data_IF_655472759521
#
_entry.id   IF_655472759521
#
_cell.length_a   1.000
_cell.length_b   1.000
_cell.length_c   1.000
_cell.angle_alpha   90.00
_cell.angle_beta   90.00
_cell.angle_gamma   90.00
#
_symmetry.space_group_name_H-M   'P 1'
#
loop_
_entity.id
_entity.type
_entity.pdbx_description
1 polymer ?
#
# COMPACT_ATOMS: atom_id res chain seq x y z
N UNK A 1 -11.13 2.81 16.04
CA UNK A 1 -10.39 3.30 14.89
C UNK A 1 -10.65 1.83 13.92
N UNK A 2 -10.77 0.50 14.55
CA UNK A 2 -11.05 -0.57 13.60
C UNK A 2 -12.22 -0.61 12.88
N UNK A 3 -13.50 -0.14 13.33
CA UNK A 3 -14.37 -0.15 13.02
C UNK A 3 -14.87 0.57 11.58
N UNK A 4 -14.07 1.58 11.89
CA UNK A 4 -13.81 2.39 10.43
C UNK A 4 -13.12 2.14 9.65
N UNK A 5 -11.96 1.38 9.93
CA UNK A 5 -10.77 0.67 9.13
C UNK A 5 -11.57 -0.41 8.12
N UNK A 6 -12.31 -0.95 8.86
CA UNK A 6 -12.97 -2.40 8.47
C UNK A 6 -13.94 -1.85 7.53
N UNK A 7 -14.61 -0.77 7.73
CA UNK A 7 -15.50 -0.28 6.48
C UNK A 7 -14.94 0.38 5.37
N UNK A 8 -13.63 1.55 6.36
CA UNK A 8 -12.95 1.67 4.63
C UNK A 8 -12.25 0.50 3.81
N UNK A 9 -11.82 -0.18 4.55
CA UNK A 9 -10.93 -1.28 3.33
C UNK A 9 -12.01 -1.79 2.95
N UNK A 10 -12.96 -2.20 2.85
CA UNK A 10 -14.79 -3.03 2.27
C UNK A 10 -15.12 -1.92 0.81
N UNK A 11 -15.12 -0.69 1.75
CA UNK A 11 -15.77 0.59 0.52
C UNK A 11 -14.61 1.22 -0.03
N UNK A 12 -13.75 1.60 -0.15
CA UNK A 12 -12.26 2.37 -0.40
C UNK A 12 -12.33 1.34 -2.23
N UNK A 13 -11.94 0.21 -2.20
CA UNK A 13 -12.03 -0.74 -3.46
C UNK A 13 -13.20 -0.39 -4.78
N UNK A 14 -14.01 -0.22 -4.14
CA UNK A 14 -15.51 -0.23 -4.63
C UNK A 14 -16.18 1.04 -4.83
N UNK A 15 -15.32 2.44 -4.49
CA UNK A 15 -15.88 3.71 -4.66
C UNK A 15 -14.98 4.35 -5.73
N UNK A 16 -15.88 4.55 -6.98
CA UNK A 16 -14.71 5.31 -7.93
C UNK A 16 -13.99 6.46 -7.80
N UNK A 17 -15.45 7.65 -7.07
CA UNK A 17 -15.20 8.68 -6.63
C UNK A 17 -13.55 8.75 -5.46
N UNK A 18 -13.09 7.75 -4.68
CA UNK A 18 -12.19 7.67 -4.11
C UNK A 18 -10.93 7.56 -4.83
N UNK A 19 -11.20 6.33 -5.77
CA UNK A 19 -10.01 5.68 -6.86
C UNK A 19 -9.68 7.55 -7.45
N UNK A 20 -10.46 7.87 -7.86
CA UNK A 20 -10.11 9.08 -8.56
C UNK A 20 -9.15 10.03 -7.95
N UNK A 21 -10.05 10.35 -6.18
CA UNK A 21 -9.51 10.96 -5.39
C UNK A 21 -7.92 10.36 -5.28
N UNK A 22 -7.37 9.22 -4.81
CA UNK A 22 -6.63 8.61 -4.43
C UNK A 22 -5.26 8.94 -5.57
N UNK A 23 -5.72 8.76 -7.00
CA UNK A 23 -4.90 8.66 -8.25
C UNK A 23 -4.70 10.43 -8.27
N UNK A 24 -5.21 11.55 -7.81
CA UNK A 24 -4.98 12.72 -8.29
C UNK A 24 -3.76 13.36 -6.56
N UNK A 25 -3.94 13.04 -5.81
CA UNK A 25 -3.50 13.09 -4.78
C UNK A 25 -2.06 12.70 -4.15
N UNK A 26 -1.89 11.01 -4.46
CA UNK A 26 -1.20 10.34 -4.43
C UNK A 26 -0.19 9.99 -5.44
N UNK A 27 -0.65 10.06 -6.54
CA UNK A 27 -0.54 9.60 -7.73
C UNK A 27 -0.92 8.28 -8.60
N UNK A 28 -1.46 7.54 -7.64
CA UNK A 28 -1.87 6.26 -8.21
C UNK A 28 -3.13 5.85 -6.85
N UNK A 29 -3.93 4.42 -7.74
CA UNK A 29 -5.33 4.28 -6.75
C UNK A 29 -4.66 3.40 -6.47
N UNK A 30 -4.26 2.55 -5.18
CA UNK A 30 -3.95 2.13 -3.84
C UNK A 30 -4.57 2.41 -2.55
N UNK A 31 -5.98 2.67 -3.06
CA UNK A 31 -6.70 2.83 -1.74
C UNK A 31 -6.08 3.75 -0.60
N UNK A 32 -5.04 4.15 -0.67
CA UNK A 32 -4.15 5.25 0.33
C UNK A 32 -4.83 5.79 1.19
N UNK A 33 -4.76 5.80 2.04
CA UNK A 33 -5.17 6.57 3.49
C UNK A 33 -4.43 6.98 4.58
N UNK A 34 -3.56 8.03 3.98
CA UNK A 34 -2.10 8.41 4.71
C UNK A 34 -1.68 9.85 3.96
N UNK A 35 -0.29 10.24 4.57
CA UNK A 35 0.30 11.75 4.08
C UNK A 35 1.59 11.22 3.06
N UNK A 36 1.68 9.63 2.59
CA UNK A 36 2.57 9.88 1.52
C UNK A 36 2.12 9.82 0.41
N UNK A 37 2.75 10.37 -0.66
CA UNK A 37 2.57 9.98 -2.17
C UNK A 37 3.88 9.16 -2.20
N UNK A 38 3.27 8.83 -3.95
CA UNK A 38 4.73 7.73 -4.45
C UNK A 38 5.52 8.59 -4.63
N UNK A 39 5.94 9.84 -4.56
CA UNK A 39 7.26 10.23 -4.63
C UNK A 39 8.13 10.23 -3.19
N UNK A 40 6.86 10.46 -2.12
CA UNK A 40 7.76 10.48 -1.02
C UNK A 40 8.27 8.68 -1.08
N UNK A 41 7.67 7.94 -1.30
CA UNK A 41 7.79 6.29 -1.33
C UNK A 41 8.94 6.57 -2.09
N UNK A 42 9.31 6.78 -3.24
CA UNK A 42 10.67 6.88 -4.23
C UNK A 42 11.48 7.64 -3.25
N UNK A 43 11.50 8.72 -2.48
CA UNK A 43 12.38 9.24 -1.95
C UNK A 43 13.10 8.26 -0.90
N UNK A 44 12.06 7.18 -0.33
CA UNK A 44 12.31 6.60 1.10
C UNK A 44 13.37 5.18 0.61
N UNK A 45 12.79 4.81 -0.98
CA UNK A 45 13.44 3.68 -1.07
C UNK A 45 14.86 4.39 -1.75
N UNK A 46 14.92 5.61 -2.33
CA UNK A 46 16.13 5.99 -2.45
C UNK A 46 17.25 6.10 -1.33
N UNK A 47 17.03 7.12 -0.21
CA UNK A 47 17.16 7.35 0.64
C UNK A 47 17.97 6.08 1.84
N UNK A 48 16.78 5.08 1.58
CA UNK A 48 17.33 3.89 2.54
C UNK A 48 18.45 2.91 1.97
N UNK A 49 18.39 2.86 -0.25
CA UNK A 49 20.01 2.65 -0.95
C UNK A 49 18.88 1.15 -1.16
N UNK A 50 17.71 1.13 -0.86
CA UNK A 50 16.97 -0.70 -1.00
C UNK A 50 17.08 -1.44 -1.97
N UNK A 51 17.89 -2.43 -1.98
CA UNK A 51 17.85 -3.27 -2.91
C UNK A 51 17.36 -4.79 -2.47
N UNK A 52 17.95 -5.63 -3.25
CA UNK A 52 17.67 -7.47 -2.87
C UNK A 52 17.81 -7.70 -1.73
N UNK A 53 19.12 -6.92 -1.63
CA UNK A 53 19.94 -7.69 -0.25
C UNK A 53 18.64 -7.50 0.74
N UNK A 54 17.57 -6.69 0.98
CA UNK A 54 17.09 -5.83 1.98
C UNK A 54 16.02 -6.99 2.02
N UNK A 55 15.79 -6.68 3.82
CA UNK A 55 14.03 -7.31 4.39
C UNK A 55 13.15 -6.22 4.86
N UNK A 56 12.46 -5.60 4.41
CA UNK A 56 11.59 -4.64 4.78
C UNK A 56 10.27 -4.89 5.46
N UNK A 57 9.92 -4.19 6.76
CA UNK A 57 8.79 -4.31 7.55
C UNK A 57 8.12 -3.35 6.85
N UNK A 58 6.86 -3.24 6.24
CA UNK A 58 5.89 -2.20 6.13
C UNK A 58 4.71 -2.54 6.83
N UNK A 59 4.43 -1.52 8.31
CA UNK A 59 3.74 -1.65 9.16
C UNK A 59 2.36 -0.60 8.74
N UNK A 60 1.34 -1.16 8.92
CA UNK A 60 0.33 -0.52 8.54
C UNK A 60 0.06 -0.96 6.99
N UNK A 61 0.34 -2.10 6.32
CA UNK A 61 0.65 -2.14 4.89
C UNK A 61 -1.12 -2.49 4.21
N UNK A 62 -2.28 -2.03 4.54
CA UNK A 62 -3.24 -2.18 3.82
C UNK A 62 -3.62 -3.00 2.88
N UNK A 63 -3.84 -2.69 2.00
CA UNK A 63 -4.24 -3.67 0.91
C UNK A 63 -2.95 -4.21 -0.15
N UNK A 64 -1.85 -3.90 0.72
CA UNK A 64 -0.67 -4.67 0.14
C UNK A 64 0.09 -3.89 -1.18
N UNK A 65 -0.49 -2.51 -1.95
CA UNK A 65 -0.14 -2.14 -2.95
C UNK A 65 1.20 -1.80 -2.81
N UNK A 66 1.15 -0.83 -1.78
CA UNK A 66 2.91 -0.44 -1.61
C UNK A 66 4.01 -1.29 -1.48
N UNK A 67 3.50 -2.30 -0.34
CA UNK A 67 3.94 -3.34 -0.17
C UNK A 67 5.22 -4.35 -1.46
N UNK A 68 3.86 -4.25 -2.01
CA UNK A 68 3.96 -4.38 -3.74
C UNK A 68 5.02 -4.13 -4.78
N UNK A 69 4.41 -2.56 -4.56
CA UNK A 69 5.86 -1.51 -5.17
C UNK A 69 6.97 -2.22 -5.05
N UNK A 70 7.53 -1.42 -3.74
CA UNK A 70 8.49 -1.20 -3.00
C UNK A 70 8.85 -2.65 -3.64
N UNK A 71 8.84 -4.30 -2.92
CA UNK A 71 9.19 -5.12 -3.68
C UNK A 71 9.58 -5.49 -5.43
N UNK A 72 8.86 -4.99 -6.02
CA UNK A 72 8.83 -4.75 -7.73
C UNK A 72 9.82 -3.89 -7.82
N UNK A 73 10.23 -2.52 -7.32
CA UNK A 73 10.36 -1.87 -7.18
C UNK A 73 12.64 -2.01 -7.26
N UNK A 74 12.88 -2.78 -6.08
CA UNK A 74 13.90 -2.68 -5.08
C UNK A 74 14.64 -3.88 -5.50
N UNK A 75 13.39 -5.02 -5.68
CA UNK A 75 13.59 -6.40 -5.38
C UNK A 75 13.51 -6.84 -3.85
N UNK A 76 13.75 -6.46 -2.97
CA UNK A 76 13.65 -6.60 -1.45
C UNK A 76 12.86 -7.41 -1.11
N UNK A 77 12.84 -8.31 -0.02
CA UNK A 77 11.62 -8.96 0.22
C UNK A 77 11.01 -8.20 1.29
N UNK A 78 9.88 -8.53 1.51
CA UNK A 78 8.82 -7.09 1.86
C UNK A 78 7.68 -7.79 2.76
N UNK A 79 7.79 -7.20 3.96
CA UNK A 79 6.70 -8.29 5.00
C UNK A 79 5.55 -7.06 5.24
N UNK A 80 4.37 -7.51 4.84
CA UNK A 80 3.52 -6.30 5.54
C UNK A 80 2.84 -6.65 6.18
N UNK A 81 2.42 -5.88 7.67
CA UNK A 81 1.33 -6.19 8.67
C UNK A 81 0.39 -4.98 8.31
N UNK A 82 -1.17 -5.36 8.71
CA UNK A 82 -2.38 -4.65 9.34
C UNK A 82 -2.90 -5.49 10.24
N UNK A 83 -3.69 -4.75 10.98
CA UNK A 83 -4.29 -5.15 11.75
C UNK A 83 -6.13 -5.51 11.85
N UNK A 84 -5.68 -5.01 10.36
CA UNK A 84 -7.25 -5.06 9.99
C UNK A 84 -7.64 -6.57 8.91
N UNK A 85 -8.25 -7.36 9.40
CA UNK A 85 -8.64 -8.75 8.51
C UNK A 85 -8.24 -8.46 7.05
N UNK A 86 -9.50 -7.28 6.83
CA UNK A 86 -10.14 -6.74 5.66
C UNK A 86 -8.90 -6.60 4.59
N UNK A 87 -8.30 -5.32 4.99
CA UNK A 87 -6.66 -5.28 4.70
C UNK A 87 -5.98 -6.46 3.91
N UNK A 88 -5.45 -7.28 5.07
CA UNK A 88 -4.60 -8.78 4.67
C UNK A 88 -5.08 -9.63 3.64
N UNK A 89 -6.23 -9.61 3.66
CA UNK A 89 -7.35 -10.44 2.18
C UNK A 89 -7.37 -9.50 1.08
N UNK A 90 -7.33 -8.64 1.31
CA UNK A 90 -7.07 -8.19 -0.44
C UNK A 90 -5.55 -8.01 -0.78
N UNK A 91 -4.60 -7.61 0.32
CA UNK A 91 -3.23 -7.84 0.16
C UNK A 91 -2.68 -9.17 -0.10
N UNK A 92 -3.60 -10.29 0.01
CA UNK A 92 -3.33 -11.60 -0.43
C UNK A 92 -3.87 -12.05 -1.45
N UNK A 93 -4.79 -11.07 -2.55
CA UNK A 93 -5.73 -11.17 -3.11
C UNK A 93 -4.42 -11.32 -4.52
N UNK A 94 -4.95 -12.05 -5.85
CA UNK A 94 -3.79 -11.89 -6.68
C UNK A 94 -4.07 -10.81 -7.51
N UNK A 95 -2.74 -9.35 -7.71
CA UNK A 95 -2.46 -8.05 -8.26
C UNK A 95 -3.52 -8.50 -9.68
N UNK A 96 -5.02 -8.23 -10.02
CA UNK A 96 -5.07 -8.03 -11.41
C UNK A 96 -4.45 -7.72 -12.16
N UNK A 97 -3.89 -7.83 -13.37
CA UNK A 97 -2.77 -7.20 -13.77
C UNK A 97 -3.43 -6.14 -14.64
#
# INVERSE_FOLDING_TARGET
MYDFYTDYYRRAMASPAYGEFCTRVFGANYTQHGFADMAAVDRLIHAGELDATHRILELGCGSGVIATYIAATTGAHVTGIDYIPEAVRQAQAPADP
#
